data_IF_483863543587
#
_entry.id   IF_483863543587
#
_cell.length_a   1.000
_cell.length_b   1.000
_cell.length_c   1.000
_cell.angle_alpha   90.00
_cell.angle_beta   90.00
_cell.angle_gamma   90.00
#
_symmetry.space_group_name_H-M   'P 1'
#
loop_
_entity.id
_entity.type
_entity.pdbx_description
1 polymer ?
#
# COMPACT_ATOMS: atom_id res chain seq x y z
N UNK A 1 23.87 24.84 -2.75
CA UNK A 1 22.02 24.08 -2.49
C UNK A 1 21.57 24.16 -3.98
N UNK A 2 22.00 23.59 -4.87
CA UNK A 2 21.22 23.24 -5.98
C UNK A 2 19.95 22.52 -5.85
N UNK A 3 18.83 23.26 -7.62
CA UNK A 3 17.37 22.68 -7.96
C UNK A 3 17.63 22.06 -9.08
N UNK A 4 17.53 20.47 -8.83
CA UNK A 4 17.53 19.90 -10.41
C UNK A 4 15.81 19.85 -10.66
N UNK A 5 15.75 20.06 -11.66
CA UNK A 5 14.19 19.22 -12.04
C UNK A 5 13.90 18.67 -13.37
N UNK A 6 13.16 17.71 -13.55
CA UNK A 6 13.19 16.78 -14.12
C UNK A 6 11.49 16.75 -14.89
N UNK A 7 11.64 16.72 -16.06
CA UNK A 7 10.00 16.56 -16.72
C UNK A 7 10.05 15.02 -17.28
N UNK A 8 9.19 14.54 -16.87
CA UNK A 8 8.22 12.97 -17.07
C UNK A 8 7.66 13.04 -18.41
N UNK A 9 8.08 13.60 -19.64
CA UNK A 9 7.30 12.81 -20.92
C UNK A 9 6.76 11.76 -20.62
N UNK A 10 7.22 10.45 -20.28
CA UNK A 10 7.14 9.42 -20.54
C UNK A 10 5.46 8.97 -19.27
N UNK A 11 5.62 9.35 -18.39
CA UNK A 11 4.63 9.37 -16.92
C UNK A 11 3.11 10.70 -17.59
N UNK A 12 2.25 9.84 -18.16
CA UNK A 12 1.19 10.60 -18.73
C UNK A 12 0.05 10.67 -18.19
N UNK A 13 0.15 8.92 -17.33
CA UNK A 13 -1.62 8.88 -16.84
C UNK A 13 -1.66 8.75 -15.52
N UNK A 14 -1.77 9.54 -14.46
CA UNK A 14 -2.06 8.37 -12.71
C UNK A 14 -3.53 7.46 -13.22
N UNK A 15 -3.95 6.62 -12.65
CA UNK A 15 -4.45 5.43 -12.41
C UNK A 15 -5.96 5.57 -12.47
N UNK A 16 -7.11 5.19 -13.34
CA UNK A 16 -8.54 5.35 -13.18
C UNK A 16 -9.01 5.42 -11.52
N UNK A 17 -8.95 4.56 -10.91
CA UNK A 17 -9.22 5.15 -9.19
C UNK A 17 -8.48 6.02 -8.36
N UNK A 18 -7.13 6.52 -8.56
CA UNK A 18 -6.69 7.31 -8.02
C UNK A 18 -6.76 8.74 -8.86
N UNK A 19 -7.26 8.71 -10.01
CA UNK A 19 -8.28 10.13 -9.96
C UNK A 19 -9.48 10.64 -9.92
N UNK A 20 -10.05 9.45 -9.63
CA UNK A 20 -11.12 9.46 -8.89
C UNK A 20 -11.28 10.03 -7.51
N UNK A 21 -10.20 10.06 -6.52
CA UNK A 21 -9.55 10.11 -5.77
C UNK A 21 -8.72 11.61 -5.10
N UNK A 22 -8.39 12.10 -6.05
CA UNK A 22 -7.49 12.80 -5.62
C UNK A 22 -7.30 13.81 -7.49
N UNK A 23 -7.40 15.31 -7.64
CA UNK A 23 -7.23 16.01 -8.38
C UNK A 23 -5.59 16.07 -8.71
N UNK A 24 -4.84 15.43 -9.68
CA UNK A 24 -3.86 15.48 -9.66
C UNK A 24 -2.68 17.17 -9.54
N UNK A 25 -3.21 18.34 -9.70
CA UNK A 25 -3.04 19.16 -9.75
C UNK A 25 -2.84 20.10 -8.64
N UNK A 26 -3.27 18.83 -7.51
CA UNK A 26 -3.53 19.45 -5.97
C UNK A 26 -2.91 18.28 -4.65
N UNK A 27 -2.26 17.34 -5.48
CA UNK A 27 -1.12 16.77 -5.14
C UNK A 27 0.51 17.02 -5.25
N UNK A 28 1.17 16.69 -3.93
CA UNK A 28 2.23 16.52 -4.58
C UNK A 28 3.03 15.12 -3.72
N UNK A 29 3.80 14.61 -4.23
CA UNK A 29 3.98 13.69 -3.61
C UNK A 29 5.77 14.12 -3.14
N UNK A 30 6.37 13.57 -2.19
CA UNK A 30 7.08 13.84 -0.96
C UNK A 30 8.14 12.79 -0.70
N UNK A 31 9.53 12.83 -0.66
CA UNK A 31 10.57 12.11 -0.36
C UNK A 31 11.54 12.81 0.25
N UNK A 32 12.26 12.52 1.17
CA UNK A 32 13.79 12.77 1.96
C UNK A 32 14.71 12.28 1.99
N UNK A 33 15.90 12.54 2.12
CA UNK A 33 17.57 12.29 2.25
C UNK A 33 17.56 12.90 3.58
N UNK A 34 18.23 11.96 4.24
CA UNK A 34 18.67 12.32 5.73
C UNK A 34 20.33 11.98 6.32
N UNK A 35 21.25 12.52 6.81
CA UNK A 35 22.14 11.84 7.33
C UNK A 35 22.19 11.45 8.22
N UNK A 36 20.75 10.77 8.77
CA UNK A 36 20.56 9.68 9.86
C UNK A 36 18.95 9.88 10.56
N UNK A 37 18.79 8.52 11.15
CA UNK A 37 17.29 8.75 11.44
C UNK A 37 16.81 9.44 12.46
N UNK A 38 17.57 9.86 13.18
CA UNK A 38 17.69 11.28 14.46
C UNK A 38 17.61 12.39 14.19
N UNK A 39 15.99 13.21 13.77
CA UNK A 39 15.94 14.22 13.53
C UNK A 39 16.83 15.64 14.84
N UNK A 40 17.14 15.05 15.75
CA UNK A 40 17.49 15.76 16.67
C UNK A 40 19.10 15.83 15.83
N UNK A 41 19.33 15.29 15.61
CA UNK A 41 21.42 15.13 15.61
C UNK A 41 21.61 15.14 14.21
N UNK A 42 20.58 14.75 13.01
CA UNK A 42 20.59 15.07 11.74
C UNK A 42 19.95 15.83 11.01
N UNK A 43 20.94 15.74 9.60
CA UNK A 43 19.86 17.34 8.54
C UNK A 43 19.35 16.11 7.43
N UNK A 44 18.42 16.69 7.00
CA UNK A 44 17.86 16.91 5.61
C UNK A 44 18.67 17.39 4.79
N UNK A 45 19.68 16.29 3.73
CA UNK A 45 20.59 16.53 2.56
C UNK A 45 19.63 16.74 1.40
N UNK A 46 18.65 16.04 1.22
CA UNK A 46 17.45 16.14 -0.11
C UNK A 46 16.45 16.34 0.36
N UNK A 47 15.51 17.23 -0.38
CA UNK A 47 14.14 16.64 -1.01
C UNK A 47 14.22 16.94 -1.96
N UNK A 48 13.12 15.82 -2.17
CA UNK A 48 12.30 15.17 -3.91
C UNK A 48 11.32 15.48 -3.55
N UNK A 49 10.58 16.53 -4.19
CA UNK A 49 8.74 16.61 -4.92
C UNK A 49 8.60 16.04 -6.10
N UNK A 50 7.49 15.41 -6.36
CA UNK A 50 6.82 15.15 -7.88
C UNK A 50 5.60 15.62 -7.67
N UNK A 51 5.36 16.24 -8.63
CA UNK A 51 3.81 17.67 -8.88
C UNK A 51 3.42 17.14 -10.40
N UNK A 52 2.21 17.58 -10.59
CA UNK A 52 1.54 17.76 -11.54
C UNK A 52 1.61 19.19 -12.02
N UNK A 53 2.20 19.58 -13.44
CA UNK A 53 2.45 21.26 -13.88
C UNK A 53 0.97 20.95 -14.95
N UNK A 54 0.06 21.87 -14.69
CA UNK A 54 -1.39 22.18 -15.35
C UNK A 54 -1.05 22.87 -16.69
N UNK A 55 0.38 23.38 -16.65
CA UNK A 55 0.49 24.50 -18.26
C UNK A 55 1.60 23.39 -19.02
N UNK A 56 2.52 22.91 -18.86
CA UNK A 56 3.32 21.86 -19.93
C UNK A 56 2.43 20.54 -19.75
N UNK A 57 1.53 20.25 -18.93
CA UNK A 57 0.52 19.06 -18.97
C UNK A 57 1.60 17.59 -18.50
N UNK A 58 2.71 17.76 -17.82
CA UNK A 58 3.56 17.03 -17.29
C UNK A 58 3.55 16.82 -15.84
N UNK A 59 4.31 15.32 -15.51
CA UNK A 59 4.74 15.42 -14.37
C UNK A 59 5.82 16.46 -14.11
N UNK A 60 6.46 16.69 -13.09
CA UNK A 60 7.58 17.25 -12.65
C UNK A 60 8.28 16.54 -11.48
N UNK A 61 9.36 15.88 -11.22
CA UNK A 61 10.49 16.36 -10.30
C UNK A 61 10.90 17.04 -9.80
N UNK A 62 11.42 17.95 -8.99
CA UNK A 62 11.89 18.96 -8.20
C UNK A 62 12.92 18.35 -7.12
N UNK A 63 14.17 18.60 -7.02
CA UNK A 63 14.76 18.30 -5.82
C UNK A 63 15.75 19.22 -5.27
N UNK A 64 15.15 19.45 -4.23
CA UNK A 64 16.38 20.28 -3.27
C UNK A 64 17.90 19.96 -2.84
N UNK A 65 18.87 19.98 -3.44
CA UNK A 65 20.06 19.04 -3.09
C UNK A 65 20.82 20.32 -2.05
N UNK A 66 21.33 19.62 -0.69
CA UNK A 66 22.37 20.57 -0.16
C UNK A 66 23.63 19.87 -0.35
N UNK A 67 24.66 20.97 -0.75
CA UNK A 67 25.51 20.76 -1.10
C UNK A 67 26.67 20.10 -0.21
N UNK A 68 26.35 21.11 0.88
CA UNK A 68 26.35 20.90 2.82
C UNK A 68 25.57 21.52 3.54
N UNK A 69 26.09 20.72 4.89
CA UNK A 69 25.31 20.68 5.74
C UNK A 69 24.84 22.45 6.09
N UNK A 70 25.00 22.91 5.92
CA UNK A 70 24.93 24.33 6.40
C UNK A 70 23.60 25.10 5.65
N UNK A 71 23.38 23.92 4.33
CA UNK A 71 22.42 24.25 3.32
C UNK A 71 20.76 24.37 3.59
N UNK A 72 20.57 23.36 4.50
CA UNK A 72 19.25 22.57 5.20
C UNK A 72 18.51 23.51 5.44
N UNK A 73 18.71 24.82 5.76
CA UNK A 73 17.88 25.83 6.19
C UNK A 73 17.05 26.18 5.03
N UNK A 74 18.22 26.62 3.87
CA UNK A 74 17.45 26.81 2.93
C UNK A 74 16.55 25.75 1.79
N UNK A 75 16.95 24.81 1.62
CA UNK A 75 16.21 23.67 1.16
C UNK A 75 15.00 23.42 2.01
N UNK A 76 14.73 23.61 3.31
CA UNK A 76 13.56 23.48 4.18
C UNK A 76 12.15 25.21 3.83
N UNK A 77 13.04 26.08 3.09
CA UNK A 77 12.57 27.29 2.96
C UNK A 77 11.47 27.14 1.79
N UNK A 78 12.42 26.75 0.88
CA UNK A 78 11.70 26.27 -0.40
C UNK A 78 11.04 25.19 -0.54
N UNK A 79 11.26 24.30 0.01
CA UNK A 79 10.49 22.91 0.23
C UNK A 79 8.75 23.84 0.79
N UNK A 80 9.05 24.17 1.76
CA UNK A 80 7.56 24.80 3.08
C UNK A 80 6.90 25.77 1.60
N UNK A 81 7.62 26.40 0.90
CA UNK A 81 6.87 27.29 -0.34
C UNK A 81 6.18 27.07 -1.20
N UNK A 82 7.15 25.76 -1.81
CA UNK A 82 6.70 25.12 -3.03
C UNK A 82 5.47 24.05 -2.31
N UNK A 83 5.80 23.32 -1.61
CA UNK A 83 4.54 22.43 -0.92
C UNK A 83 3.26 23.43 -0.64
N UNK A 84 3.40 24.50 -0.46
CA UNK A 84 2.12 25.56 0.29
C UNK A 84 0.66 25.36 -0.99
N UNK A 85 1.47 25.54 -2.09
CA UNK A 85 0.54 25.45 -3.65
C UNK A 85 -0.38 24.12 -3.83
N UNK A 86 -0.52 22.79 -3.06
CA UNK A 86 -1.08 21.90 -3.08
C UNK A 86 -1.92 21.71 -1.53
N UNK A 87 -2.98 21.02 -2.17
CA UNK A 87 -3.82 20.15 -0.91
C UNK A 87 -3.59 19.07 0.06
N UNK A 88 -2.56 18.41 -0.74
CA UNK A 88 -2.34 16.66 -0.04
C UNK A 88 -1.23 16.69 -0.16
N UNK A 89 -0.28 16.03 0.27
CA UNK A 89 0.95 15.25 0.54
C UNK A 89 0.84 13.42 -0.02
N UNK A 90 1.24 13.22 -0.62
CA UNK A 90 1.59 11.59 -0.96
C UNK A 90 3.08 11.41 -0.17
N UNK A 91 3.10 10.64 0.68
CA UNK A 91 4.46 9.71 0.68
C UNK A 91 4.28 8.39 0.83
N UNK A 92 5.36 7.24 0.91
CA UNK A 92 5.54 6.53 1.20
C UNK A 92 6.26 6.19 3.05
N UNK A 93 5.45 6.04 3.82
CA UNK A 93 5.75 5.73 5.69
C UNK A 93 6.03 7.35 5.71
N UNK A 94 5.77 8.14 5.18
CA UNK A 94 6.01 9.70 5.46
C UNK A 94 5.29 9.84 6.64
N UNK A 95 4.63 9.79 6.98
CA UNK A 95 3.62 10.33 8.43
C UNK A 95 4.37 10.15 9.61
N UNK A 96 5.30 8.59 9.48
CA UNK A 96 5.89 8.57 10.77
C UNK A 96 7.48 8.62 10.66
N UNK A 97 7.96 9.29 9.63
CA UNK A 97 9.11 9.57 9.36
C UNK A 97 9.25 11.02 8.75
N UNK A 98 9.20 11.23 6.82
CA UNK A 98 9.35 12.45 6.47
C UNK A 98 8.67 13.50 6.95
N UNK A 99 7.58 14.08 7.27
CA UNK A 99 6.69 15.29 7.51
C UNK A 99 7.12 15.28 9.23
N UNK A 100 6.86 14.13 10.25
CA UNK A 100 7.94 14.63 11.42
C UNK A 100 9.40 15.25 11.52
N UNK A 101 9.88 14.68 10.63
CA UNK A 101 11.52 15.07 10.57
C UNK A 101 11.41 16.45 9.97
N UNK A 102 10.99 16.82 8.96
CA UNK A 102 10.46 18.16 8.56
C UNK A 102 10.22 19.00 9.12
N UNK A 103 9.17 19.10 9.69
CA UNK A 103 8.86 19.62 11.02
C UNK A 103 9.41 20.16 11.99
N UNK A 104 10.14 18.85 12.46
CA UNK A 104 11.46 19.52 13.30
C UNK A 104 12.61 20.00 12.91
N UNK A 105 12.77 19.90 11.83
CA UNK A 105 14.05 20.47 11.33
C UNK A 105 13.68 22.21 11.21
N UNK A 106 12.57 22.33 10.16
CA UNK A 106 11.98 23.68 10.21
C UNK A 106 11.90 24.43 11.45
N UNK A 107 11.33 23.70 12.47
CA UNK A 107 11.54 24.56 13.55
C UNK A 107 12.54 25.06 14.39
N UNK A 108 13.66 24.19 14.47
CA UNK A 108 15.17 24.37 14.87
C UNK A 108 15.47 25.57 13.96
N UNK A 109 15.18 26.07 12.91
CA UNK A 109 15.14 26.98 12.14
C UNK A 109 14.55 28.15 12.18
N UNK A 110 13.02 28.00 13.01
CA UNK A 110 12.36 29.19 13.01
C UNK A 110 11.57 29.00 11.87
N UNK A 111 11.40 28.51 11.50
CA UNK A 111 10.14 28.43 9.43
C UNK A 111 9.06 27.45 10.41
N UNK A 112 8.07 28.80 10.21
CA UNK A 112 6.83 28.18 10.26
C UNK A 112 6.18 27.11 9.23
N UNK A 113 6.10 25.83 9.83
CA UNK A 113 5.75 24.96 8.65
C UNK A 113 4.04 24.84 7.96
N UNK A 114 4.44 24.81 6.88
CA UNK A 114 2.80 24.85 6.31
C UNK A 114 2.49 23.14 5.97
N UNK A 115 3.01 22.45 6.62
CA UNK A 115 2.96 20.86 6.29
C UNK A 115 1.75 20.36 6.88
N UNK A 116 1.63 21.42 8.08
CA UNK A 116 0.05 20.81 9.12
C UNK A 116 -1.44 21.51 8.45
N UNK A 117 -0.92 22.03 7.59
CA UNK A 117 -1.98 22.73 6.48
C UNK A 117 -2.71 21.98 5.34
N UNK A 118 -2.20 20.42 5.07
CA UNK A 118 -2.13 19.72 4.27
C UNK A 118 -2.65 18.66 4.51
N UNK A 119 -3.44 17.70 3.97
CA UNK A 119 -4.15 16.42 4.61
C UNK A 119 -2.65 15.75 4.07
N UNK A 120 -2.87 14.47 4.46
CA UNK A 120 -1.44 12.80 4.11
C UNK A 120 -2.12 12.18 3.64
N UNK A 121 -1.41 11.45 2.60
CA UNK A 121 -1.89 10.30 2.50
C UNK A 121 -0.88 9.66 2.48
N UNK A 122 -0.22 8.77 3.37
CA UNK A 122 0.84 8.05 3.54
C UNK A 122 0.05 6.80 2.96
N UNK A 123 0.78 6.06 1.82
CA UNK A 123 0.44 4.97 1.11
C UNK A 123 1.19 3.96 1.60
N UNK A 124 1.91 3.68 2.54
CA UNK A 124 2.36 2.56 3.42
C UNK A 124 1.27 2.02 4.43
N UNK A 125 0.55 3.27 5.41
CA UNK A 125 -0.36 3.01 5.90
C UNK A 125 -1.74 2.44 5.10
N UNK A 126 -2.10 2.91 4.02
CA UNK A 126 -3.28 2.69 3.41
C UNK A 126 -3.22 0.94 2.96
N UNK A 127 -1.88 1.23 2.66
CA UNK A 127 -1.49 -0.61 1.95
C UNK A 127 -1.59 -1.33 3.65
N UNK A 128 -1.04 -0.74 4.68
CA UNK A 128 -1.21 -1.75 5.73
C UNK A 128 -2.66 -2.07 6.43
N UNK A 129 -4.00 -1.59 6.26
CA UNK A 129 -4.90 -1.77 6.78
C UNK A 129 -5.30 -2.45 5.91
N UNK A 130 -5.08 -3.27 4.60
CA UNK A 130 -5.59 -4.20 3.64
C UNK A 130 -4.36 -5.49 3.61
N UNK A 131 -3.61 -4.94 4.34
CA UNK A 131 -2.86 -6.45 4.54
C UNK A 131 -3.03 -7.99 4.46
N UNK A 132 -4.18 -7.57 4.49
CA UNK A 132 -4.82 -9.76 5.03
C UNK A 132 -4.70 -9.96 2.96
N UNK A 133 -5.14 -9.10 2.13
CA UNK A 133 -5.36 -9.01 1.28
C UNK A 133 -4.75 -8.95 0.10
N UNK A 134 -2.67 -9.35 0.93
CA UNK A 134 -1.97 -9.39 -0.04
C UNK A 134 -0.69 -10.22 0.53
N UNK A 135 -0.90 -11.19 -0.50
CA UNK A 135 0.75 -12.09 -0.28
C UNK A 135 1.83 -11.42 -0.20
N UNK A 136 2.13 -10.56 0.78
CA UNK A 136 3.55 -10.36 0.15
C UNK A 136 4.47 -10.50 1.57
N UNK A 137 5.97 -10.75 1.48
CA UNK A 137 6.86 -11.11 2.60
C UNK A 137 6.53 -10.11 3.57
N UNK A 138 6.72 -8.81 2.75
CA UNK A 138 6.93 -7.43 3.44
C UNK A 138 6.41 -6.12 3.11
N UNK A 139 5.86 -4.70 3.68
CA UNK A 139 5.25 -3.97 2.55
C UNK A 139 6.53 -2.91 2.81
N UNK A 140 7.65 -3.14 2.47
CA UNK A 140 8.86 -2.30 2.00
C UNK A 140 8.76 -1.90 0.45
N UNK A 141 8.54 -0.60 0.16
CA UNK A 141 8.81 0.23 -0.82
C UNK A 141 9.32 -0.96 -1.90
N UNK A 142 10.41 -1.53 -1.85
CA UNK A 142 10.78 -1.98 -3.45
C UNK A 142 10.48 -3.65 -2.72
N UNK A 143 9.63 -4.38 -2.09
CA UNK A 143 8.81 -5.19 -1.89
C UNK A 143 7.28 -5.07 -2.71
N UNK A 144 6.77 -4.14 -2.68
CA UNK A 144 5.71 -3.37 -3.05
C UNK A 144 6.12 -3.33 -4.44
N UNK A 145 7.02 -2.52 -5.03
CA UNK A 145 7.36 -2.67 -7.04
C UNK A 145 7.88 -3.63 -7.02
N UNK A 146 8.20 -4.55 -6.47
CA UNK A 146 8.62 -5.78 -7.07
C UNK A 146 7.49 -7.11 -7.13
N UNK A 147 6.76 -6.68 -6.58
CA UNK A 147 5.18 -7.48 -6.64
C UNK A 147 4.63 -6.70 -8.10
N UNK A 148 4.36 -5.81 -8.26
CA UNK A 148 4.15 -5.03 -9.17
C UNK A 148 4.96 -4.89 -10.82
N UNK A 149 5.97 -5.59 -10.49
CA UNK A 149 6.53 -5.99 -11.84
C UNK A 149 7.70 -4.66 -12.18
N UNK A 150 7.74 -4.06 -11.23
CA UNK A 150 8.60 -2.72 -11.34
C UNK A 150 10.02 -3.27 -11.04
N UNK A 151 11.13 -3.27 -11.26
CA UNK A 151 12.31 -3.67 -11.29
C UNK A 151 13.42 -2.41 -11.44
N UNK A 152 13.80 -2.07 -10.15
CA UNK A 152 14.74 -1.16 -10.27
C UNK A 152 16.11 -1.62 -10.31
N UNK A 153 17.32 -0.57 -11.03
CA UNK A 153 18.62 -1.01 -10.85
C UNK A 153 19.39 -0.32 -9.87
N UNK A 154 18.91 0.57 -9.22
CA UNK A 154 19.67 1.06 -7.69
C UNK A 154 19.59 0.32 -6.74
N UNK A 155 21.21 0.00 -6.58
CA UNK A 155 21.28 -1.26 -5.70
C UNK A 155 21.65 -0.65 -4.41
N UNK A 156 21.43 0.73 -4.20
CA UNK A 156 21.64 0.81 -2.62
C UNK A 156 20.31 1.44 -1.64
N UNK A 157 20.35 1.17 -0.20
CA UNK A 157 19.59 1.59 0.38
C UNK A 157 20.00 3.35 1.18
N UNK A 158 18.79 3.76 1.41
CA UNK A 158 18.85 5.11 2.08
C UNK A 158 19.75 4.80 3.44
N UNK A 159 20.33 3.88 3.82
CA UNK A 159 21.44 3.89 4.77
C UNK A 159 22.94 3.89 3.90
N UNK A 160 22.86 2.99 2.89
CA UNK A 160 23.89 3.93 1.99
C UNK A 160 24.45 5.14 1.55
N UNK A 161 23.59 5.69 0.93
CA UNK A 161 23.02 6.97 0.98
C UNK A 161 23.64 8.16 1.83
N UNK A 162 23.72 7.76 3.04
CA UNK A 162 24.27 8.52 4.29
C UNK A 162 25.33 8.25 3.98
N UNK A 163 26.30 7.48 3.59
CA UNK A 163 27.77 7.01 3.62
C UNK A 163 28.31 7.74 1.90
N UNK A 164 27.26 7.52 0.80
CA UNK A 164 27.65 8.06 -0.25
C UNK A 164 27.50 9.38 0.16
N UNK A 165 26.71 10.24 0.55
CA UNK A 165 26.74 12.12 1.06
C UNK A 165 27.97 12.47 1.86
N UNK A 166 27.68 11.89 2.84
CA UNK A 166 29.62 12.20 3.80
C UNK A 166 31.08 12.15 2.76
N UNK A 167 30.65 11.15 1.85
CA UNK A 167 31.85 10.59 0.99
C UNK A 167 32.11 11.63 -0.36
N UNK A 168 30.37 12.12 -0.88
CA UNK A 168 30.36 13.31 -1.72
C UNK A 168 30.96 14.83 -0.99
N UNK A 169 30.79 14.73 0.34
CA UNK A 169 30.70 15.85 0.61
C UNK A 169 32.39 16.47 1.10
N UNK A 170 33.55 15.07 1.25
CA UNK A 170 34.72 15.39 1.05
C UNK A 170 35.29 15.10 -0.22
N UNK A 171 35.05 14.71 -1.17
CA UNK A 171 35.22 14.22 -2.49
C UNK A 171 35.07 15.04 -3.61
N UNK A 172 33.42 15.75 -3.93
CA UNK A 172 32.80 16.72 -4.41
C UNK A 172 32.35 15.57 -5.61
N UNK A 173 32.52 14.53 -6.11
CA UNK A 173 32.46 13.41 -7.44
C UNK A 173 30.75 13.48 -7.88
N UNK A 174 31.19 13.99 -9.06
CA UNK A 174 29.72 13.73 -9.62
C UNK A 174 28.89 12.35 -9.77
N UNK A 175 29.92 11.54 -9.71
CA UNK A 175 29.28 9.97 -9.90
C UNK A 175 28.58 9.63 -8.77
N UNK A 176 29.08 9.93 -7.30
CA UNK A 176 28.55 10.00 -6.20
C UNK A 176 26.93 10.86 -5.81
N UNK A 177 27.52 12.09 -6.44
CA UNK A 177 26.05 12.59 -6.67
C UNK A 177 24.75 12.50 -7.22
N UNK A 178 25.15 11.68 -8.61
CA UNK A 178 24.31 11.14 -9.52
C UNK A 178 23.34 9.93 -8.89
N UNK A 179 24.27 8.85 -7.80
CA UNK A 179 23.64 8.05 -7.21
C UNK A 179 22.38 8.48 -6.68
N UNK A 180 23.16 9.81 -5.55
CA UNK A 180 22.09 9.99 -4.53
C UNK A 180 21.06 10.65 -5.41
N UNK A 181 20.97 11.20 -6.29
CA UNK A 181 20.16 12.12 -6.94
C UNK A 181 18.85 10.61 -7.53
N UNK A 182 19.70 9.98 -8.22
CA UNK A 182 19.00 8.98 -9.06
C UNK A 182 18.07 7.63 -7.96
N UNK A 183 18.67 7.94 -6.60
CA UNK A 183 17.56 7.15 -5.50
C UNK A 183 16.26 7.73 -4.99
N UNK A 184 16.44 8.78 -4.55
CA UNK A 184 15.40 9.69 -4.65
C UNK A 184 14.72 10.11 -5.44
N UNK A 185 14.85 10.29 -6.79
CA UNK A 185 14.35 10.12 -8.35
C UNK A 185 13.04 8.68 -8.27
N UNK A 186 14.18 7.64 -8.49
CA UNK A 186 13.15 6.52 -8.23
C UNK A 186 12.21 6.23 -7.70
N UNK A 187 12.42 6.78 -6.02
CA UNK A 187 11.87 6.37 -5.22
C UNK A 187 10.39 7.53 -5.63
N UNK A 188 10.58 8.80 -6.16
CA UNK A 188 9.26 9.50 -6.12
C UNK A 188 8.46 9.13 -7.86
N UNK A 189 9.46 8.86 -8.77
CA UNK A 189 9.45 8.67 -10.24
C UNK A 189 8.24 7.09 -9.80
N UNK A 190 8.56 6.12 -9.28
CA UNK A 190 7.78 4.91 -9.18
C UNK A 190 6.71 4.50 -8.08
N UNK A 191 6.63 6.03 -6.90
CA UNK A 191 5.56 5.80 -6.50
C UNK A 191 4.18 6.32 -7.13
N UNK A 192 3.85 6.95 -8.45
CA UNK A 192 3.09 6.60 -8.63
C UNK A 192 2.76 5.22 -9.29
N UNK A 193 3.54 4.29 -9.67
CA UNK A 193 2.97 3.21 -10.39
C UNK A 193 2.56 2.51 -9.13
N UNK A 194 3.22 2.85 -7.95
CA UNK A 194 3.26 1.52 -6.67
C UNK A 194 1.48 1.78 -6.38
N UNK A 195 0.77 2.94 -6.55
CA UNK A 195 -0.70 3.44 -6.49
C UNK A 195 -1.04 2.26 -6.88
N UNK A 196 -0.72 1.51 -8.39
CA UNK A 196 -1.67 0.18 -8.71
C UNK A 196 -1.86 -0.78 -7.54
N UNK A 197 -1.10 -0.78 -6.77
CA UNK A 197 -1.55 -1.90 -5.30
C UNK A 197 -2.70 -1.47 -4.83
N UNK A 198 -3.49 -0.07 -4.91
CA UNK A 198 -4.75 -0.41 -4.67
C UNK A 198 -5.66 -0.93 -5.27
N UNK A 199 -5.43 -0.82 -6.92
CA UNK A 199 -6.51 -1.93 -7.45
C UNK A 199 -6.54 -3.49 -7.58
N UNK A 200 -5.10 -3.54 -7.00
CA UNK A 200 -4.97 -5.67 -6.74
C UNK A 200 -5.56 -5.89 -6.05
N UNK A 201 -5.10 -4.56 -4.22
CA UNK A 201 -6.28 -5.13 -3.50
C UNK A 201 -8.02 -4.96 -3.76
N UNK A 202 -8.35 -4.20 -4.01
CA UNK A 202 -9.53 -4.17 -4.62
C UNK A 202 -10.09 -5.21 -5.55
N UNK A 203 -9.85 -5.62 -6.12
CA UNK A 203 -9.83 -7.31 -6.97
C UNK A 203 -9.61 -8.00 -6.20
N UNK A 204 -8.32 -7.80 -5.00
CA UNK A 204 -8.60 -9.21 -4.09
C UNK A 204 -9.94 -9.27 -3.20
N UNK A 205 -10.23 -7.63 -3.16
CA UNK A 205 -11.55 -8.18 -1.78
C UNK A 205 -13.06 -8.29 -2.60
N UNK A 206 -12.96 -8.25 -3.86
CA UNK A 206 -14.02 -8.19 -4.86
C UNK A 206 -14.16 -9.72 -5.39
N UNK A 207 -15.64 -10.25 -5.41
CA UNK A 207 -16.26 -11.42 -6.14
C UNK A 207 -17.43 -10.80 -6.51
N UNK A 208 -18.03 -11.31 -7.69
CA UNK A 208 -19.17 -11.83 -8.40
C UNK A 208 -19.74 -12.81 -8.27
N UNK A 209 -21.20 -12.56 -7.90
CA UNK A 209 -22.07 -13.40 -7.25
C UNK A 209 -23.49 -13.21 -8.61
N UNK A 210 -23.92 -14.67 -9.10
CA UNK A 210 -25.61 -14.57 -9.68
C UNK A 210 -26.32 -14.75 -8.67
N UNK A 211 -27.60 -14.26 -8.20
CA UNK A 211 -28.47 -14.31 -7.79
C UNK A 211 -29.81 -13.40 -8.01
N UNK A 212 -31.38 -14.09 -8.29
CA UNK A 212 -32.60 -13.74 -9.05
C UNK A 212 -32.21 -12.83 -10.43
N UNK A 213 -30.87 -13.90 -10.95
CA UNK A 213 -30.64 -13.08 -12.39
C UNK A 213 -29.78 -12.05 -12.19
N UNK A 214 -29.61 -11.24 -11.35
CA UNK A 214 -28.58 -10.22 -10.88
C UNK A 214 -27.51 -10.45 -10.60
N UNK A 215 -26.33 -10.02 -11.37
CA UNK A 215 -25.24 -9.59 -11.05
C UNK A 215 -24.62 -8.99 -9.88
N UNK A 216 -24.02 -9.28 -8.55
CA UNK A 216 -24.18 -8.46 -7.28
C UNK A 216 -22.24 -8.46 -7.13
N UNK A 217 -21.85 -7.56 -6.74
CA UNK A 217 -20.72 -7.19 -6.92
C UNK A 217 -20.62 -7.71 -5.09
N UNK A 218 -19.61 -8.48 -4.20
CA UNK A 218 -19.55 -8.55 -3.16
C UNK A 218 -17.99 -8.51 -3.05
N UNK A 219 -17.97 -7.34 -1.89
CA UNK A 219 -16.31 -6.61 -1.58
C UNK A 219 -16.18 -7.14 -0.14
N UNK A 220 -14.91 -8.00 0.19
CA UNK A 220 -14.70 -8.63 1.39
C UNK A 220 -14.37 -7.44 2.61
N UNK A 221 -14.50 -6.85 3.34
CA UNK A 221 -14.22 -5.65 4.20
C UNK A 221 -13.54 -6.54 4.96
N UNK A 222 -13.76 -7.52 5.91
CA UNK A 222 -12.77 -7.81 7.04
C UNK A 222 -13.23 -9.60 6.97
N UNK A 223 -11.73 -10.36 7.28
CA UNK A 223 -11.95 -11.93 7.94
C UNK A 223 -11.72 -12.04 9.27
N UNK A 224 -11.88 -12.92 10.06
CA UNK A 224 -11.02 -13.01 11.26
C UNK A 224 -11.68 -14.14 11.85
N UNK A 225 -11.19 -14.92 12.47
CA UNK A 225 -11.48 -16.13 13.36
C UNK A 225 -12.20 -15.57 14.59
N UNK A 226 -13.18 -16.38 15.28
CA UNK A 226 -13.20 -16.17 16.48
C UNK A 226 -13.48 -16.97 17.07
N UNK A 227 -12.93 -18.11 18.01
CA UNK A 227 -12.23 -19.43 18.53
C UNK A 227 -12.45 -19.99 17.41
N UNK A 228 -13.73 -21.08 17.33
CA UNK A 228 -13.80 -22.39 15.95
C UNK A 228 -14.36 -21.36 14.97
N UNK A 229 -15.30 -20.35 15.31
CA UNK A 229 -16.13 -19.34 14.34
C UNK A 229 -15.20 -18.50 13.15
N UNK A 230 -15.03 -18.68 11.76
CA UNK A 230 -14.58 -18.05 10.47
C UNK A 230 -15.67 -16.90 10.60
N UNK A 231 -15.50 -15.81 10.42
CA UNK A 231 -16.46 -14.76 9.85
C UNK A 231 -16.11 -14.30 8.91
N UNK A 232 -16.82 -13.66 8.12
CA UNK A 232 -16.29 -12.71 6.78
C UNK A 232 -17.55 -11.89 6.72
N UNK A 233 -16.70 -10.63 6.46
CA UNK A 233 -17.85 -9.31 7.13
C UNK A 233 -17.75 -8.27 5.56
N UNK A 234 -18.36 -8.45 4.79
CA UNK A 234 -18.80 -7.65 3.38
C UNK A 234 -20.07 -7.12 2.91
N UNK A 235 -19.88 -5.95 1.80
CA UNK A 235 -20.40 -5.16 1.10
C UNK A 235 -20.77 -5.30 -0.15
N UNK A 236 -22.16 -5.50 -0.42
CA UNK A 236 -22.73 -5.88 -1.43
C UNK A 236 -22.88 -4.07 -2.31
N UNK A 237 -22.97 -4.64 -3.60
CA UNK A 237 -23.69 -3.57 -4.78
C UNK A 237 -25.39 -3.44 -4.21
N UNK A 238 -26.10 -4.48 -4.16
CA UNK A 238 -27.48 -4.44 -4.23
C UNK A 238 -27.75 -5.00 -2.88
N UNK A 239 -28.88 -4.69 -2.15
CA UNK A 239 -29.57 -5.23 -1.09
C UNK A 239 -29.98 -6.46 -1.37
N UNK A 240 -30.27 -7.80 -0.21
CA UNK A 240 -30.76 -8.58 -0.09
C UNK A 240 -31.57 -8.73 1.44
N UNK A 241 -32.33 -9.73 1.83
CA UNK A 241 -33.03 -9.91 3.09
C UNK A 241 -32.67 -11.16 3.41
N UNK A 242 -31.62 -11.78 3.57
CA UNK A 242 -31.89 -13.19 4.16
C UNK A 242 -31.08 -13.16 5.59
N UNK A 243 -31.54 -14.29 5.95
CA UNK A 243 -31.30 -14.66 7.48
C UNK A 243 -31.68 -16.26 7.20
N UNK A 244 -30.13 -17.04 6.69
CA UNK A 244 -30.07 -18.24 6.74
C UNK A 244 -29.49 -18.56 8.00
N UNK A 245 -29.78 -19.48 8.95
CA UNK A 245 -29.24 -20.34 9.99
C UNK A 245 -29.11 -22.02 10.07
N UNK A 246 -28.05 -22.35 9.40
CA UNK A 246 -27.36 -23.69 9.42
C UNK A 246 -26.81 -24.38 10.13
N UNK A 247 -26.70 -25.70 10.00
CA UNK A 247 -26.22 -26.54 11.15
C UNK A 247 -24.53 -26.38 11.02
N UNK A 248 -24.10 -25.92 9.49
CA UNK A 248 -22.36 -25.34 9.42
C UNK A 248 -22.27 -24.04 9.55
N UNK A 249 -23.11 -23.43 8.82
CA UNK A 249 -22.93 -21.72 8.21
C UNK A 249 -24.03 -21.28 8.60
N UNK A 250 -24.14 -19.49 8.81
CA UNK A 250 -24.82 -18.76 9.30
C UNK A 250 -24.59 -17.51 8.11
N UNK A 251 -25.57 -16.91 7.54
CA UNK A 251 -25.50 -16.21 6.36
C UNK A 251 -26.94 -14.74 6.78
N UNK A 252 -26.25 -13.87 7.35
CA UNK A 252 -27.35 -12.63 7.62
C UNK A 252 -26.82 -11.81 6.51
N UNK A 253 -27.52 -11.49 5.30
CA UNK A 253 -27.83 -10.35 4.59
C UNK A 253 -28.81 -9.33 4.51
N UNK A 254 -28.62 -8.29 4.86
CA UNK A 254 -29.35 -6.86 5.21
C UNK A 254 -28.93 -5.32 4.77
N UNK A 255 -29.77 -5.18 3.95
CA UNK A 255 -29.01 -4.12 2.80
C UNK A 255 -27.96 -4.22 2.19
N UNK A 256 -27.08 -3.34 2.18
CA UNK A 256 -25.98 -3.56 1.56
C UNK A 256 -25.00 -4.36 2.00
N UNK A 257 -24.90 -5.28 3.32
CA UNK A 257 -24.23 -5.86 4.10
C UNK A 257 -24.61 -7.17 4.49
N UNK A 258 -23.47 -7.58 4.05
CA UNK A 258 -23.42 -9.15 4.07
C UNK A 258 -22.46 -10.03 4.88
N UNK A 259 -22.59 -11.19 5.67
CA UNK A 259 -22.31 -11.61 7.48
C UNK A 259 -22.55 -12.94 6.97
N UNK A 260 -20.84 -13.77 7.04
CA UNK A 260 -21.22 -15.05 6.98
C UNK A 260 -20.25 -15.86 7.68
N UNK A 261 -20.73 -16.62 8.63
CA UNK A 261 -19.76 -17.39 9.37
C UNK A 261 -19.86 -18.65 9.32
N UNK A 262 -18.78 -19.77 9.72
CA UNK A 262 -19.13 -21.05 9.39
C UNK A 262 -17.63 -21.54 10.57
N UNK A 263 -17.97 -23.12 11.06
CA UNK A 263 -17.10 -23.58 11.64
C UNK A 263 -15.84 -23.67 10.91
N UNK A 264 -14.49 -23.81 11.53
CA UNK A 264 -13.27 -24.04 11.19
C UNK A 264 -12.41 -24.78 11.87
N UNK A 265 -11.52 -25.35 11.55
CA UNK A 265 -10.44 -26.01 11.94
C UNK A 265 -9.01 -25.20 11.80
N UNK A 266 -8.16 -25.49 12.86
CA UNK A 266 -6.76 -25.35 13.45
C UNK A 266 -6.06 -26.78 12.93
N UNK A 267 -4.83 -26.65 12.15
CA UNK A 267 -3.54 -27.92 12.17
C UNK A 267 -2.70 -27.18 11.32
N UNK A 268 -2.52 -28.48 11.47
CA UNK A 268 -0.49 -28.43 10.50
C UNK A 268 -0.45 -28.60 9.11
N UNK A 269 -0.09 -27.52 8.92
CA UNK A 269 -0.14 -28.14 6.83
C UNK A 269 0.99 -28.56 6.41
N UNK A 270 2.02 -28.01 7.33
CA UNK A 270 3.50 -28.93 7.29
C UNK A 270 4.16 -29.14 9.13
N UNK A 271 5.26 -29.59 9.11
CA UNK A 271 5.65 -29.74 10.13
C UNK A 271 5.81 -28.46 11.37
N UNK A 272 6.17 -27.35 10.29
CA UNK A 272 6.33 -26.30 11.31
C UNK A 272 5.05 -25.01 10.82
N UNK A 273 4.41 -24.96 10.16
CA UNK A 273 3.23 -24.39 10.02
C UNK A 273 1.92 -24.57 9.97
N UNK A 274 1.41 -23.56 10.88
CA UNK A 274 -0.38 -23.75 11.24
C UNK A 274 -0.85 -23.43 9.70
N UNK A 275 -2.38 -23.81 10.01
CA UNK A 275 -3.00 -23.50 8.88
C UNK A 275 -4.54 -23.63 9.98
N UNK A 276 -6.03 -22.70 9.39
CA UNK A 276 -6.73 -22.49 9.53
C UNK A 276 -7.82 -23.62 8.32
N UNK A 277 -8.21 -24.48 8.53
CA UNK A 277 -9.66 -25.24 7.10
C UNK A 277 -10.33 -25.59 7.82
N UNK A 278 -11.60 -26.27 6.43
CA UNK A 278 -12.67 -27.02 6.69
C UNK A 278 -12.89 -27.47 5.76
N UNK A 279 -13.27 -28.99 6.85
CA UNK A 279 -13.82 -29.99 6.26
C UNK A 279 -14.96 -30.09 5.39
N UNK A 280 -15.07 -29.74 4.08
CA UNK A 280 -16.31 -29.54 3.38
C UNK A 280 -17.17 -31.17 3.18
N UNK A 281 -16.72 -31.72 3.56
CA UNK A 281 -17.62 -33.41 3.26
C UNK A 281 -18.65 -32.93 4.14
N UNK A 282 -18.23 -32.70 5.38
CA UNK A 282 -19.85 -32.02 6.34
C UNK A 282 -20.65 -31.10 5.72
N UNK A 283 -20.49 -30.70 4.73
CA UNK A 283 -21.15 -29.33 4.11
C UNK A 283 -21.75 -30.26 2.93
N UNK A 284 -21.63 -31.26 2.18
CA UNK A 284 -21.83 -31.82 1.14
C UNK A 284 -21.53 -31.07 -0.27
N UNK A 285 -20.41 -30.64 -0.25
CA UNK A 285 -19.29 -29.59 -0.99
C UNK A 285 -18.51 -30.19 -1.25
N UNK A 286 -18.11 -31.76 -1.24
CA UNK A 286 -16.91 -32.13 -1.53
C UNK A 286 -16.31 -32.12 -3.05
N UNK A 287 -17.12 -32.23 -3.93
CA UNK A 287 -17.23 -32.21 -5.40
C UNK A 287 -17.44 -31.03 -5.76
N UNK A 288 -17.97 -29.69 -5.08
CA UNK A 288 -17.24 -28.50 -5.84
C UNK A 288 -16.78 -27.67 -5.15
N UNK A 289 -15.66 -27.92 -4.22
CA UNK A 289 -14.65 -26.99 -4.00
C UNK A 289 -13.62 -28.06 -3.92
N UNK A 290 -12.53 -27.71 -4.30
CA UNK A 290 -11.49 -28.02 -4.22
C UNK A 290 -10.52 -26.94 -3.98
N UNK A 291 -9.70 -27.20 -3.23
CA UNK A 291 -8.08 -26.58 -2.85
C UNK A 291 -7.38 -26.05 -3.77
N UNK A 292 -6.78 -24.65 -3.60
CA UNK A 292 -6.39 -23.98 -5.19
C UNK A 292 -4.84 -23.80 -3.79
N UNK A 293 -4.67 -23.71 -3.15
CA UNK A 293 -3.67 -23.74 -2.35
C UNK A 293 -1.95 -24.54 -3.02
N UNK A 294 -1.10 -23.85 -2.96
CA UNK A 294 0.39 -24.48 -3.07
C UNK A 294 0.58 -25.59 -2.01
N UNK A 295 -0.35 -25.89 -1.46
CA UNK A 295 -0.16 -27.36 -0.56
C UNK A 295 -0.71 -28.61 -1.32
N UNK A 296 -0.20 -29.60 -0.83
CA UNK A 296 -1.26 -30.97 -0.88
C UNK A 296 -2.39 -31.13 0.73
N UNK A 297 -3.11 -31.06 0.02
CA UNK A 297 -4.45 -31.39 1.13
C UNK A 297 -5.37 -33.24 0.29
N UNK A 298 -5.85 -33.40 1.55
CA UNK A 298 -7.32 -34.36 1.13
C UNK A 298 -7.76 -33.26 0.18
N UNK A 299 -9.01 -34.13 -0.61
CA UNK A 299 -9.82 -33.74 -1.04
C UNK A 299 -10.88 -32.58 -0.91
N UNK A 300 -11.40 -32.90 0.48
CA UNK A 300 -12.32 -32.50 1.16
C UNK A 300 -11.49 -31.35 2.49
N UNK A 301 -10.45 -31.13 2.54
CA UNK A 301 -9.71 -29.97 2.75
C UNK A 301 -9.73 -28.77 2.11
N UNK A 302 -9.90 -27.47 2.62
CA UNK A 302 -9.91 -26.55 1.68
C UNK A 302 -9.40 -25.73 2.99
N UNK A 303 -8.31 -24.97 2.46
CA UNK A 303 -7.57 -24.34 3.64
C UNK A 303 -7.92 -22.94 3.45
N UNK A 304 -8.32 -22.25 4.53
CA UNK A 304 -8.53 -20.48 4.74
C UNK A 304 -7.20 -19.74 4.90
N UNK A 305 -6.94 -20.39 5.98
CA UNK A 305 -5.45 -19.48 5.93
C UNK A 305 -3.81 -20.24 6.41
N UNK A 306 -3.09 -19.88 5.44
CA UNK A 306 -1.80 -20.63 6.32
C UNK A 306 -0.97 -19.55 7.04
N UNK A 307 -0.33 -19.86 8.05
CA UNK A 307 0.72 -19.03 9.30
C UNK A 307 -0.39 -17.21 9.51
N UNK A 308 0.19 -16.43 8.49
CA UNK A 308 -0.95 -15.23 8.56
C UNK A 308 -1.71 -14.65 7.45
N UNK A 309 -1.15 -15.47 6.34
CA UNK A 309 -1.68 -15.34 4.75
C UNK A 309 -3.25 -16.03 4.48
N UNK A 310 -3.80 -15.27 4.10
CA UNK A 310 -5.44 -16.15 3.71
C UNK A 310 -5.51 -16.29 2.33
N UNK A 311 -5.95 -17.82 2.20
CA UNK A 311 -6.27 -18.43 0.88
C UNK A 311 -7.34 -17.42 0.58
N UNK A 312 -7.50 -16.70 -0.32
CA UNK A 312 -8.21 -15.74 -0.57
C UNK A 312 -9.16 -16.41 -1.88
N UNK A 313 -8.81 -17.45 -2.70
CA UNK A 313 -9.40 -17.85 -3.89
C UNK A 313 -10.39 -18.96 -3.42
N UNK A 314 -9.72 -19.86 -2.38
CA UNK A 314 -10.65 -20.84 -1.76
C UNK A 314 -11.73 -20.17 -0.82
N UNK A 315 -11.28 -19.16 -0.06
CA UNK A 315 -12.50 -18.55 0.95
C UNK A 315 -13.36 -17.86 -0.55
N UNK A 316 -13.02 -17.45 -1.02
CA UNK A 316 -14.05 -16.73 -2.54
C UNK A 316 -15.17 -17.73 -2.97
N UNK A 317 -14.36 -18.97 -2.80
CA UNK A 317 -14.76 -19.81 -3.19
C UNK A 317 -16.16 -20.87 -2.63
N UNK A 318 -15.50 -20.72 -1.02
CA UNK A 318 -16.98 -20.91 -0.26
C UNK A 318 -17.98 -20.40 -0.37
N UNK A 319 -17.42 -18.62 0.02
CA UNK A 319 -18.38 -18.08 0.00
C UNK A 319 -19.70 -17.99 -1.19
N UNK A 320 -19.15 -17.96 -2.38
CA UNK A 320 -20.13 -18.54 -3.62
C UNK A 320 -20.54 -20.05 -3.61
N UNK A 321 -20.58 -20.61 -2.50
CA UNK A 321 -21.01 -21.81 -2.36
C UNK A 321 -22.26 -21.79 -1.32
N UNK A 322 -21.91 -21.47 -0.14
CA UNK A 322 -22.38 -20.97 0.76
C UNK A 322 -23.72 -19.94 0.42
N UNK A 323 -23.40 -18.48 -0.04
CA UNK A 323 -24.43 -17.98 -0.84
C UNK A 323 -25.72 -18.70 -1.61
N UNK A 324 -25.23 -19.43 -2.79
CA UNK A 324 -25.78 -20.15 -3.37
C UNK A 324 -26.64 -21.03 -2.48
N UNK A 325 -26.76 -21.60 -1.66
CA UNK A 325 -27.35 -23.01 -0.55
C UNK A 325 -28.44 -21.87 -0.17
N UNK A 326 -28.17 -20.47 0.68
CA UNK A 326 -28.82 -19.68 1.63
C UNK A 326 -29.98 -18.95 0.52
#
# INVERSE_FOLDING_TARGET
MFIYNYVLSDKSEMYYHFDQIFHKESICFLDIETTGLNKNKSHIYLVGLLSFDPISSHWNITQYFAEGLGEEEKILKYTNESISKFKTLITFNGESFDIPFINHRMSKYSIKSNMDNLSSFDIYKQIKKDSLFLNLENYKLKTIEKSLGIHREDPFSGKECIDLYYKYQKSKKKCILDVILKHNYDDLYYLIDVLNIFDLILEAKRLHIIRNEDKIEVEIENMYSDGDMFNIVCKTSKADNIAYFGSFFNIRWEDRSLFINFEHNMGLITPTKKCAFVDVSSWGLEDKIKDKSDYLTPENIILLKVEDKYELDNIKKIMKELISIA
#
